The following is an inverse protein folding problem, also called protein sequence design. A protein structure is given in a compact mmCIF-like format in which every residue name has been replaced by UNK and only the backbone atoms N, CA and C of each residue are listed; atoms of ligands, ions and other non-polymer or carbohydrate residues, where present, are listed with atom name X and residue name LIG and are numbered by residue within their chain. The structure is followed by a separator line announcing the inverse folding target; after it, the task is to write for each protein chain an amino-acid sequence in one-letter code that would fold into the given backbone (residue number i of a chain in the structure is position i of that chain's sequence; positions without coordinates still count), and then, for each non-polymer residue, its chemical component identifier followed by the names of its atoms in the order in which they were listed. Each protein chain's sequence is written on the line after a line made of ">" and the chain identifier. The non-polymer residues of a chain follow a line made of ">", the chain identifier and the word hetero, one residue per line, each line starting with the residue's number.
data_IF_418255276317
#
_entry.id   IF_418255276317
#
_cell.length_a   1.000
_cell.length_b   1.000
_cell.length_c   1.000
_cell.angle_alpha   90.00
_cell.angle_beta   90.00
_cell.angle_gamma   90.00
#
_symmetry.space_group_name_H-M   'P 1'
#
loop_
_entity.id
_entity.type
_entity.pdbx_description
1 polymer ?
#
# COMPACT_ATOMS: atom_id res chain seq x y z
N UNK A 1 53.66 -0.60 12.65
CA UNK A 1 52.03 -0.01 13.67
C UNK A 1 50.85 0.56 13.20
N UNK A 2 49.93 -0.61 12.86
CA UNK A 2 48.91 -0.25 12.11
C UNK A 2 47.48 -0.43 13.15
N UNK A 3 47.13 1.11 12.71
CA UNK A 3 45.64 1.32 13.02
C UNK A 3 45.27 1.77 11.66
N UNK A 4 44.75 1.18 10.35
CA UNK A 4 43.88 1.20 9.57
C UNK A 4 42.69 0.49 10.41
N UNK A 5 41.81 1.17 10.91
CA UNK A 5 40.54 0.88 11.56
C UNK A 5 39.49 0.54 10.47
N UNK A 6 39.38 -0.59 10.83
CA UNK A 6 38.56 -1.33 9.82
C UNK A 6 37.16 -0.86 9.87
N UNK A 7 36.86 0.37 9.50
CA UNK A 7 35.93 0.91 9.09
C UNK A 7 34.86 -0.09 8.23
N UNK A 8 34.03 -1.54 8.95
CA UNK A 8 33.55 -2.10 8.35
C UNK A 8 32.04 -1.63 8.43
N UNK A 9 31.92 -0.84 7.62
CA UNK A 9 30.60 -0.10 6.71
C UNK A 9 29.57 -1.82 6.33
N UNK A 10 28.74 -2.04 7.63
CA UNK A 10 27.85 -2.59 7.58
C UNK A 10 26.75 -2.40 5.96
N UNK A 11 27.44 -2.90 4.87
CA UNK A 11 26.42 -2.99 3.63
C UNK A 11 25.41 -3.45 3.54
N UNK A 12 23.91 -2.87 4.11
CA UNK A 12 22.69 -3.25 4.37
C UNK A 12 22.67 -4.72 3.45
N UNK A 13 22.13 -5.61 4.40
CA UNK A 13 22.08 -7.28 3.97
C UNK A 13 20.48 -7.22 2.74
N UNK A 14 20.47 -8.02 1.67
CA UNK A 14 19.38 -8.07 1.20
C UNK A 14 18.21 -8.15 2.12
N UNK A 15 18.54 -9.32 2.72
CA UNK A 15 17.59 -9.65 4.30
C UNK A 15 16.98 -8.46 4.72
N UNK A 16 18.21 -7.67 5.46
CA UNK A 16 17.95 -6.55 5.97
C UNK A 16 17.09 -5.32 5.61
N UNK A 17 17.57 -5.11 4.02
CA UNK A 17 16.47 -4.38 3.35
C UNK A 17 15.08 -4.88 2.97
N UNK A 18 15.02 -5.97 2.79
CA UNK A 18 13.42 -6.84 3.16
C UNK A 18 12.79 -6.23 4.15
N UNK A 19 13.15 -6.41 5.40
CA UNK A 19 12.54 -6.75 6.21
C UNK A 19 12.25 -4.89 6.82
N UNK A 20 13.34 -4.01 6.63
CA UNK A 20 13.07 -2.28 6.98
C UNK A 20 12.26 -2.26 6.08
N UNK A 21 12.43 -2.60 4.41
CA UNK A 21 10.88 -2.49 3.54
C UNK A 21 9.56 -2.98 4.05
N UNK A 22 9.49 -4.15 4.37
CA UNK A 22 8.04 -4.62 5.10
C UNK A 22 7.96 -3.90 5.99
N UNK A 23 8.63 -3.49 6.83
CA UNK A 23 8.04 -2.83 8.39
C UNK A 23 8.06 -1.14 7.86
N UNK A 24 8.51 -1.08 6.77
CA UNK A 24 8.27 0.78 6.38
C UNK A 24 6.69 0.26 5.51
N UNK A 25 6.45 -0.41 4.74
CA UNK A 25 5.33 -0.95 4.01
C UNK A 25 4.25 -0.74 5.14
N UNK A 26 4.36 -1.44 6.25
CA UNK A 26 3.23 -1.29 7.48
C UNK A 26 3.35 0.00 7.88
N UNK A 27 4.11 0.56 8.04
CA UNK A 27 3.93 2.11 8.33
C UNK A 27 3.55 3.18 7.23
N UNK A 28 3.72 3.08 5.96
CA UNK A 28 3.14 3.34 5.06
C UNK A 28 1.83 3.52 4.67
N UNK A 29 0.97 1.88 4.99
CA UNK A 29 -0.47 1.40 4.67
C UNK A 29 -1.22 2.23 5.83
N UNK A 30 -0.31 2.21 6.82
CA UNK A 30 -1.14 2.71 8.38
C UNK A 30 -1.19 4.49 7.91
N UNK A 31 -0.39 5.31 7.52
CA UNK A 31 -0.58 6.36 7.21
C UNK A 31 -1.65 6.67 6.06
N UNK A 32 -1.71 5.84 4.98
CA UNK A 32 -2.66 6.02 4.28
C UNK A 32 -3.88 5.86 4.57
N UNK A 33 -3.96 5.04 5.29
CA UNK A 33 -5.51 4.56 5.85
C UNK A 33 -5.85 5.48 7.24
N UNK A 34 -4.82 5.82 7.87
CA UNK A 34 -5.22 7.13 8.67
C UNK A 34 -5.39 8.61 7.80
N UNK A 35 -5.12 8.99 6.65
CA UNK A 35 -5.35 9.70 5.92
C UNK A 35 -7.23 9.90 5.28
N UNK A 36 -7.22 8.42 4.51
CA UNK A 36 -8.63 8.52 4.29
C UNK A 36 -9.28 8.43 5.17
N UNK A 37 -9.32 8.43 6.95
CA UNK A 37 -10.24 7.89 7.85
C UNK A 37 -10.30 9.50 7.96
N UNK A 38 -9.55 10.13 8.16
CA UNK A 38 -9.23 12.33 8.29
C UNK A 38 -10.18 12.65 7.25
N UNK A 39 -9.67 11.75 6.01
CA UNK A 39 -10.67 12.95 4.96
C UNK A 39 -12.19 12.61 5.29
N UNK A 40 -12.37 11.19 5.40
CA UNK A 40 -13.99 10.96 4.98
C UNK A 40 -14.74 11.40 6.61
N UNK A 41 -14.21 11.78 7.64
CA UNK A 41 -14.70 12.34 8.68
C UNK A 41 -15.00 13.85 8.24
N UNK A 42 -14.29 14.62 7.88
CA UNK A 42 -13.96 15.82 7.16
C UNK A 42 -15.16 15.77 6.11
N UNK A 43 -15.61 15.14 5.20
CA UNK A 43 -16.53 15.11 4.02
C UNK A 43 -17.86 14.57 4.82
N UNK A 44 -17.99 13.91 5.62
CA UNK A 44 -19.16 13.60 6.59
C UNK A 44 -19.73 14.85 7.08
N UNK A 45 -18.52 15.70 8.11
CA UNK A 45 -18.83 16.75 8.38
C UNK A 45 -19.42 17.98 7.70
N UNK A 46 -18.98 18.16 6.55
CA UNK A 46 -19.82 19.05 5.84
C UNK A 46 -20.49 18.56 5.05
N UNK A 47 -21.57 17.76 5.22
CA UNK A 47 -22.69 17.19 4.81
C UNK A 47 -22.37 16.43 3.83
N UNK A 48 -21.53 15.72 2.88
CA UNK A 48 -21.01 15.15 1.83
C UNK A 48 -21.06 13.59 1.89
N UNK A 49 -22.51 13.09 3.32
CA UNK A 49 -22.35 11.74 3.62
C UNK A 49 -22.44 10.31 2.66
N UNK A 50 -21.63 9.76 2.20
CA UNK A 50 -21.62 8.47 2.27
C UNK A 50 -20.18 7.66 3.15
N UNK A 51 -20.45 7.21 3.17
CA UNK A 51 -19.82 6.70 4.94
C UNK A 51 -19.28 5.05 4.11
N UNK A 52 -18.51 4.88 3.72
CA UNK A 52 -18.19 3.44 2.82
C UNK A 52 -17.50 2.51 4.03
N UNK A 53 -17.09 2.95 4.80
CA UNK A 53 -17.10 2.21 6.36
C UNK A 53 -17.17 2.03 7.29
N UNK A 54 -18.03 0.73 7.78
CA UNK A 54 -18.53 1.11 9.19
C UNK A 54 -20.27 -0.01 8.89
N UNK A 55 -20.99 -0.44 7.74
CA UNK A 55 -21.87 -0.88 7.65
C UNK A 55 -21.69 -2.39 7.40
N UNK A 56 -22.44 -3.33 7.81
CA UNK A 56 -21.98 -4.73 7.88
C UNK A 56 -22.16 -4.82 6.33
N UNK A 57 -21.79 -5.41 5.83
CA UNK A 57 -21.48 -5.53 4.03
C UNK A 57 -22.42 -7.09 3.67
N UNK A 58 -23.86 -6.52 2.99
CA UNK A 58 -24.71 -7.17 2.67
C UNK A 58 -24.81 -8.13 1.70
N UNK A 59 -23.72 -8.12 0.76
CA UNK A 59 -23.35 -8.53 -0.25
C UNK A 59 -21.75 -8.10 -1.47
N UNK A 60 -21.15 -9.60 -1.42
CA UNK A 60 -20.10 -9.23 -2.24
C UNK A 60 -20.08 -8.39 -3.73
N UNK A 61 -21.30 -7.45 -4.29
CA UNK A 61 -21.12 -6.90 -5.19
C UNK A 61 -20.88 -5.38 -4.29
N UNK A 62 -21.17 -5.20 -3.47
CA UNK A 62 -21.04 -4.21 -2.73
C UNK A 62 -19.33 -4.14 -1.92
N UNK A 63 -18.80 -5.45 -1.50
CA UNK A 63 -17.58 -5.23 -1.24
C UNK A 63 -16.71 -4.50 -1.38
N UNK A 64 -15.49 -4.27 -0.27
CA UNK A 64 -14.89 -3.15 -0.91
C UNK A 64 -13.79 -4.03 -1.63
N UNK A 65 -12.75 -3.54 -2.79
CA UNK A 65 -12.03 -3.85 -3.52
C UNK A 65 -10.79 -5.01 -3.01
N UNK A 66 -9.95 -4.72 -2.16
CA UNK A 66 -9.44 -5.52 -1.26
C UNK A 66 -9.97 -6.88 -1.49
N UNK A 67 -11.71 -6.84 -0.71
CA UNK A 67 -12.21 -8.23 -0.32
C UNK A 67 -12.27 -8.96 -1.68
N UNK A 68 -12.66 -8.12 -2.54
CA UNK A 68 -13.13 -8.29 -4.00
C UNK A 68 -12.00 -9.60 -4.57
N UNK A 69 -10.35 -8.65 -4.45
CA UNK A 69 -8.81 -9.12 -4.83
C UNK A 69 -9.04 -10.89 -4.40
N UNK A 70 -9.30 -10.34 -2.44
CA UNK A 70 -9.11 -11.90 -2.06
C UNK A 70 -9.97 -12.91 -2.07
N UNK A 71 -11.86 -12.39 -2.90
CA UNK A 71 -11.86 -13.35 -3.19
C UNK A 71 -11.96 -14.40 -4.69
N UNK A 72 -11.35 -13.71 -5.16
CA UNK A 72 -10.57 -13.89 -6.64
C UNK A 72 -9.64 -14.87 -6.19
N UNK A 73 -8.92 -14.70 -5.29
CA UNK A 73 -7.44 -15.36 -4.93
C UNK A 73 -7.95 -16.36 -4.74
N UNK A 74 -8.84 -16.84 -3.42
CA UNK A 74 -9.29 -17.48 -2.66
C UNK A 74 -9.79 -18.55 -3.39
N UNK A 75 -10.59 -18.20 -4.28
CA UNK A 75 -11.89 -19.40 -4.99
C UNK A 75 -10.65 -19.71 -6.51
N UNK A 76 -9.58 -18.76 -7.42
CA UNK A 76 -9.25 -19.12 -8.37
C UNK A 76 -7.69 -19.96 -8.28
N UNK A 77 -7.38 -20.03 -6.72
CA UNK A 77 -6.19 -20.29 -6.69
C UNK A 77 -6.19 -21.33 -5.34
N UNK A 78 -6.91 -21.34 -4.39
CA UNK A 78 -6.98 -22.36 -3.08
C UNK A 78 -8.69 -22.99 -3.67
N UNK A 79 -9.00 -22.62 -4.38
CA UNK A 79 -10.62 -23.17 -5.21
C UNK A 79 -12.13 -23.13 -3.89
N UNK A 80 -11.26 -22.26 -2.69
CA UNK A 80 -12.71 -21.89 -1.33
C UNK A 80 -13.11 -21.20 -1.86
N UNK A 81 -14.64 -21.33 -1.62
CA UNK A 81 -15.65 -19.90 -1.53
C UNK A 81 -15.46 -19.44 -0.13
N UNK A 82 -15.38 -17.94 -0.64
CA UNK A 82 -15.37 -17.30 1.11
C UNK A 82 -17.35 -16.75 1.38
N UNK A 83 -17.13 -16.98 2.29
CA UNK A 83 -18.62 -16.73 3.15
C UNK A 83 -18.95 -15.22 3.36
N UNK A 84 -20.08 -14.60 3.38
CA UNK A 84 -19.83 -13.35 3.46
C UNK A 84 -19.45 -12.59 4.71
N UNK A 85 -19.66 -13.11 5.90
CA UNK A 85 -18.83 -12.90 6.93
C UNK A 85 -17.47 -12.71 6.70
N UNK A 86 -16.41 -13.38 5.72
CA UNK A 86 -15.25 -12.68 5.74
C UNK A 86 -14.73 -11.54 5.08
N UNK A 87 -15.88 -10.74 4.28
CA UNK A 87 -15.53 -9.93 3.18
C UNK A 87 -14.95 -8.43 3.86
N UNK A 88 -15.15 -8.32 5.66
CA UNK A 88 -14.02 -7.57 6.22
C UNK A 88 -12.69 -8.08 6.20
N UNK A 89 -12.46 -9.11 6.82
CA UNK A 89 -11.25 -9.54 6.73
C UNK A 89 -10.71 -10.16 5.90
N UNK A 90 -10.98 -10.49 4.79
CA UNK A 90 -10.54 -10.37 3.02
C UNK A 90 -10.04 -8.89 3.08
N UNK A 91 -10.66 -8.23 3.19
CA UNK A 91 -10.16 -6.29 2.52
C UNK A 91 -9.07 -6.78 3.23
N UNK A 92 -8.74 -6.29 5.10
CA UNK A 92 -8.11 -5.91 5.76
C UNK A 92 -7.01 -6.83 5.18
N UNK A 93 -6.88 -8.40 5.03
CA UNK A 93 -5.66 -9.28 5.30
C UNK A 93 -5.37 -8.61 3.63
N UNK A 94 -5.95 -8.52 2.61
CA UNK A 94 -5.50 -7.64 1.54
C UNK A 94 -5.13 -6.43 1.63
N UNK A 95 -5.79 -5.61 2.04
CA UNK A 95 -5.03 -4.18 2.41
C UNK A 95 -3.30 -4.20 2.63
N UNK A 96 -3.73 -4.95 3.90
CA UNK A 96 -2.02 -5.35 5.10
C UNK A 96 -1.06 -5.25 4.25
N UNK A 97 -1.67 -6.91 3.71
CA UNK A 97 -0.39 -7.63 2.93
C UNK A 97 -0.02 -7.35 1.51
N UNK A 98 -1.14 -6.73 1.06
CA UNK A 98 -0.28 -5.71 -0.65
C UNK A 98 0.29 -4.66 -0.21
N UNK A 99 0.01 -3.14 0.71
CA UNK A 99 0.80 -2.60 1.80
C UNK A 99 2.44 -3.13 1.98
N UNK A 100 1.84 -3.95 2.99
CA UNK A 100 3.25 -4.60 3.30
C UNK A 100 4.05 -5.10 2.82
N UNK A 101 3.28 -5.60 1.62
CA UNK A 101 4.70 -6.74 0.07
C UNK A 101 5.67 -5.36 -0.60
N UNK A 102 4.44 -4.29 -1.00
CA UNK A 102 5.04 -3.47 -1.64
C UNK A 102 6.75 -2.90 -0.54
N UNK A 103 6.37 -2.20 0.53
CA UNK A 103 7.22 -1.75 1.20
C UNK A 103 8.80 -2.84 1.17
N UNK A 104 8.20 -4.27 0.86
CA UNK A 104 9.34 -5.07 1.07
C UNK A 104 10.17 -4.64 -0.87
N UNK A 105 9.34 -4.58 -1.52
CA UNK A 105 9.94 -4.47 -3.32
C UNK A 105 10.71 -3.26 -3.11
N UNK A 106 10.02 -2.06 -2.15
CA UNK A 106 10.65 -0.53 -2.11
C UNK A 106 12.42 -1.05 -0.85
N UNK A 107 12.36 -1.63 -0.04
CA UNK A 107 13.51 -1.68 0.57
C UNK A 107 14.23 -2.42 -0.42
N UNK A 108 13.90 -3.16 -0.98
CA UNK A 108 15.04 -4.27 -1.99
C UNK A 108 15.48 -3.79 -3.83
N UNK A 109 14.68 -2.50 -3.70
CA UNK A 109 14.96 -1.12 -4.84
C UNK A 109 16.05 -0.22 -4.54
N UNK A 110 15.56 0.26 -3.34
CA UNK A 110 16.46 1.13 -2.68
C UNK A 110 17.63 0.55 -2.31
N UNK A 111 18.12 -0.37 -1.51
CA UNK A 111 19.53 -0.89 -1.40
C UNK A 111 20.30 -1.26 -2.94
N UNK A 112 19.46 -1.17 -3.89
CA UNK A 112 20.22 -1.03 -5.48
C UNK A 112 20.37 -0.19 -6.00
N UNK A 113 19.27 0.78 -5.58
CA UNK A 113 19.52 2.32 -6.04
C UNK A 113 19.93 3.19 -5.32
N UNK A 114 20.80 4.04 -4.79
CA UNK A 114 21.13 5.27 -3.94
C UNK A 114 20.33 6.24 -4.53
N UNK A 115 19.04 6.55 -4.25
CA UNK A 115 18.53 7.60 -5.04
C UNK A 115 18.10 8.59 -3.71
N UNK A 116 17.32 10.04 -4.18
CA UNK A 116 17.17 11.18 -3.22
C UNK A 116 15.64 10.27 -2.74
N UNK A 117 15.42 10.37 -1.51
CA UNK A 117 14.13 9.67 -0.84
C UNK A 117 12.92 9.97 -0.87
N UNK A 118 12.56 11.52 -0.89
CA UNK A 118 11.18 11.97 -0.50
C UNK A 118 10.49 11.84 -2.44
N UNK A 119 11.46 12.32 -2.89
CA UNK A 119 11.32 12.00 -4.23
C UNK A 119 11.24 10.44 -5.32
N UNK A 120 11.82 9.89 -4.12
CA UNK A 120 11.71 8.38 -4.80
C UNK A 120 10.42 7.69 -4.05
N UNK A 121 9.85 7.76 -2.90
CA UNK A 121 8.97 8.09 -2.37
C UNK A 121 7.18 8.25 -3.49
N UNK A 122 7.60 9.42 -3.95
CA UNK A 122 5.94 9.98 -4.37
C UNK A 122 6.14 9.25 -5.77
N UNK A 123 7.34 9.01 -5.86
CA UNK A 123 7.39 8.08 -7.71
C UNK A 123 7.24 6.44 -7.26
N UNK A 124 7.61 6.48 -6.17
CA UNK A 124 6.86 4.84 -5.85
C UNK A 124 5.52 4.89 -5.82
N UNK A 125 4.86 5.75 -4.45
CA UNK A 125 3.39 5.51 -4.47
C UNK A 125 2.71 5.86 -6.09
N UNK A 126 3.32 6.63 -6.57
CA UNK A 126 2.81 6.94 -8.14
C UNK A 126 2.84 5.26 -9.09
N UNK A 127 3.77 4.50 -8.49
CA UNK A 127 3.92 3.57 -9.32
C UNK A 127 3.07 2.52 -8.71
N UNK A 128 2.87 2.04 -7.32
CA UNK A 128 2.15 1.66 -6.75
C UNK A 128 0.44 1.94 -7.21
N UNK A 129 0.20 2.84 -7.03
CA UNK A 129 -0.68 2.94 -7.96
C UNK A 129 -1.34 3.03 -9.43
N UNK A 130 -0.33 3.40 -10.20
CA UNK A 130 -0.65 3.07 -11.84
C UNK A 130 -0.52 1.71 -11.87
N UNK A 131 -0.24 0.47 -10.60
CA UNK A 131 0.07 -1.15 -11.18
C UNK A 131 -1.52 -1.31 -10.90
N UNK A 132 -2.00 -0.82 -9.85
CA UNK A 132 -3.76 -1.09 -9.48
C UNK A 132 -4.49 -0.47 -10.63
N UNK A 133 -4.32 0.51 -11.28
CA UNK A 133 -5.01 0.75 -12.66
C UNK A 133 -4.51 -0.18 -13.93
N UNK A 134 -3.52 -1.06 -13.23
CA UNK A 134 -3.13 -2.61 -14.81
C UNK A 134 -3.82 -3.54 -14.27
N UNK A 135 -3.67 -3.86 -12.76
CA UNK A 135 -3.85 -5.53 -12.48
C UNK A 135 -5.44 -5.49 -12.26
N UNK A 136 -5.78 -4.59 -11.26
CA UNK A 136 -7.41 -4.29 -11.22
C UNK A 136 -8.52 -4.38 -12.15
N UNK A 137 -8.12 -3.85 -13.29
CA UNK A 137 -8.74 -4.40 -14.99
C UNK A 137 -9.07 -5.07 -15.19
N UNK A 138 -7.53 -5.76 -15.42
CA UNK A 138 -7.39 -7.05 -15.43
C UNK A 138 -8.02 -8.36 -15.19
N UNK A 139 -8.37 -8.39 -13.88
CA UNK A 139 -9.58 -9.02 -13.07
C UNK A 139 -10.70 -8.48 -13.21
N UNK A 140 -11.04 -7.35 -13.67
CA UNK A 140 -12.62 -7.01 -14.07
C UNK A 140 -13.13 -6.25 -12.24
N UNK A 141 -11.99 -5.52 -11.90
CA UNK A 141 -12.49 -4.66 -10.35
C UNK A 141 -12.88 -3.28 -10.86
N UNK A 142 -11.70 -3.06 -11.94
CA UNK A 142 -12.17 -1.51 -12.21
C UNK A 142 -12.38 -0.83 -13.42
N UNK A 143 -12.87 -0.13 -13.91
CA UNK A 143 -12.89 0.36 -15.55
C UNK A 143 -11.37 1.23 -15.61
N UNK A 144 -11.30 0.82 -17.17
CA UNK A 144 -10.18 1.29 -17.51
C UNK A 144 -9.77 2.80 -17.26
N UNK A 145 -8.52 3.46 -16.82
CA UNK A 145 -8.17 4.31 -16.11
C UNK A 145 -8.79 6.02 -16.73
N UNK A 146 -8.81 5.54 -18.28
CA UNK A 146 -9.33 6.84 -18.95
C UNK A 146 -11.05 7.04 -18.48
N UNK A 147 -11.37 6.28 -18.13
CA UNK A 147 -13.33 6.05 -17.71
C UNK A 147 -13.64 6.88 -16.59
N UNK A 148 -12.61 6.64 -15.81
CA UNK A 148 -12.63 8.23 -14.56
C UNK A 148 -12.64 9.39 -14.60
N UNK A 149 -13.46 10.23 -14.01
CA UNK A 149 -12.92 11.37 -13.34
C UNK A 149 -11.71 11.77 -13.03
N UNK A 150 -11.16 12.73 -13.81
CA UNK A 150 -9.68 13.46 -13.13
C UNK A 150 -9.39 13.59 -11.75
N UNK A 151 -10.65 13.78 -11.18
CA UNK A 151 -10.92 14.17 -9.54
C UNK A 151 -10.82 12.75 -8.88
N UNK A 152 -11.42 11.89 -9.14
CA UNK A 152 -11.41 10.62 -8.82
C UNK A 152 -9.83 10.22 -8.64
N UNK A 153 -9.68 10.29 -9.80
CA UNK A 153 -7.97 9.93 -10.40
C UNK A 153 -6.96 10.56 -9.50
N UNK A 154 -7.34 11.72 -8.71
CA UNK A 154 -6.12 12.59 -8.39
C UNK A 154 -6.35 12.19 -6.83
N UNK A 155 -7.42 11.97 -5.94
CA UNK A 155 -8.24 11.78 -5.01
C UNK A 155 -7.28 9.92 -4.43
N UNK A 156 -7.23 9.20 -5.13
CA UNK A 156 -6.46 8.11 -5.50
C UNK A 156 -5.27 8.04 -5.28
N UNK A 157 -4.62 8.84 -6.27
CA UNK A 157 -3.54 9.11 -6.21
C UNK A 157 -2.60 10.18 -5.78
N UNK A 158 -3.17 10.84 -4.87
CA UNK A 158 -3.13 11.40 -3.52
C UNK A 158 -2.84 10.23 -1.98
N UNK A 159 -3.49 9.12 -2.11
CA UNK A 159 -3.78 8.47 -0.94
C UNK A 159 -2.43 7.78 -1.15
N UNK A 160 -2.20 7.38 -2.42
CA UNK A 160 -1.05 6.98 -2.46
C UNK A 160 0.33 7.16 -2.44
N UNK A 161 0.39 8.65 -2.64
CA UNK A 161 1.55 9.61 -2.80
C UNK A 161 1.76 9.72 -0.76
N UNK A 162 0.27 9.68 -0.07
CA UNK A 162 0.76 9.35 1.52
C UNK A 162 1.47 7.92 1.55
N UNK A 163 1.11 7.00 1.19
CA UNK A 163 1.61 5.90 1.51
C UNK A 163 2.80 5.71 1.09
N UNK A 164 3.44 6.21 -0.63
CA UNK A 164 4.67 6.06 -0.66
C UNK A 164 5.88 6.60 0.13
N UNK A 165 5.38 8.15 0.39
CA UNK A 165 5.99 8.59 1.47
C UNK A 165 6.58 8.53 2.85
N UNK A 166 5.01 8.15 2.95
CA UNK A 166 5.17 7.00 4.58
C UNK A 166 6.59 5.93 4.47
N UNK A 167 6.24 5.02 3.16
CA UNK A 167 7.27 4.19 3.50
C UNK A 167 8.32 4.61 3.14
N UNK A 168 8.42 5.42 2.30
CA UNK A 168 10.01 6.13 2.11
C UNK A 168 10.64 6.89 3.19
N UNK A 169 9.84 7.65 4.27
CA UNK A 169 10.25 7.94 5.38
C UNK A 169 10.20 7.42 6.50
N UNK A 170 9.40 5.92 6.34
CA UNK A 170 10.25 5.31 7.57
C UNK A 170 11.14 4.16 7.74
N UNK A 171 11.61 4.23 6.13
CA UNK A 171 12.40 3.03 5.51
C UNK A 171 13.72 3.85 6.58
N UNK A 172 14.19 5.16 5.96
CA UNK A 172 14.91 6.14 5.75
C UNK A 172 15.40 6.25 7.64
N UNK A 173 13.92 6.39 8.22
CA UNK A 173 14.49 6.34 9.67
C UNK A 173 15.19 5.06 10.69
N UNK A 174 14.47 3.65 10.31
CA UNK A 174 15.38 2.82 9.91
C UNK A 174 16.22 2.20 9.85
N UNK A 175 16.76 2.71 8.88
CA UNK A 175 18.25 2.80 8.39
C UNK A 175 19.00 3.77 9.24
N UNK A 176 18.89 4.89 9.75
CA UNK A 176 19.52 6.01 10.58
C UNK A 176 19.50 5.30 12.03
N UNK A 177 19.05 4.15 12.00
CA UNK A 177 18.68 3.60 13.34
C UNK A 177 19.67 2.26 13.58
N UNK A 178 20.44 1.45 12.58
CA UNK A 178 21.26 0.24 12.40
C UNK A 178 22.42 0.63 12.01
#
# INVERSE_FOLDING_TARGET
>A
MAARDMEHVFEPTPLGALVRGLLAGLAGTAAMTAFQEVKSRVQSSNGGGESSGGGEQQSWDDAPEPAKVGKRISEGVFHEELPKEQIDTASNIVHWAYGTGWGGLYGLAHSTFHGRTLTGGALFGSTVWGSGYVALPAMKLYKPIWKYPASTLAQDLAAHLVYGLGVAGAYRLLERRS
#
